data_IF_207016129932
#
_entry.id   IF_207016129932
#
_cell.length_a   1.000
_cell.length_b   1.000
_cell.length_c   1.000
_cell.angle_alpha   90.00
_cell.angle_beta   90.00
_cell.angle_gamma   90.00
#
_symmetry.space_group_name_H-M   'P 1'
#
loop_
_entity.id
_entity.type
_entity.pdbx_description
1 polymer ?
#
# COMPACT_ATOMS: atom_id res chain seq x y z
N UNK A 1 -12.40 -65.98 -36.48
CA UNK A 1 -11.70 -64.66 -35.90
C UNK A 1 -12.18 -63.76 -35.02
N UNK A 2 -12.23 -63.91 -33.59
CA UNK A 2 -13.07 -63.02 -32.62
C UNK A 2 -11.87 -62.66 -31.96
N UNK A 3 -12.37 -61.18 -31.31
CA UNK A 3 -11.03 -60.23 -31.26
C UNK A 3 -10.69 -60.13 -29.47
N UNK A 4 -9.57 -59.73 -29.37
CA UNK A 4 -8.77 -59.83 -28.01
C UNK A 4 -9.11 -58.25 -27.76
N UNK A 5 -9.47 -58.24 -26.48
CA UNK A 5 -9.84 -57.22 -26.12
C UNK A 5 -8.61 -56.69 -24.54
N UNK A 6 -7.94 -55.57 -25.09
CA UNK A 6 -6.92 -55.32 -24.35
C UNK A 6 -7.45 -54.49 -23.41
N UNK A 7 -7.51 -54.86 -22.05
CA UNK A 7 -7.43 -53.94 -20.98
C UNK A 7 -6.51 -52.88 -20.87
N UNK A 8 -6.14 -51.32 -21.03
CA UNK A 8 -5.64 -50.61 -20.46
C UNK A 8 -5.83 -49.71 -19.40
N UNK A 9 -5.22 -50.08 -18.24
CA UNK A 9 -5.19 -48.90 -17.04
C UNK A 9 -4.89 -48.15 -17.56
N UNK A 10 -6.31 -47.16 -17.20
CA UNK A 10 -6.08 -45.79 -17.20
C UNK A 10 -4.86 -45.45 -15.71
N UNK A 11 -4.33 -44.92 -15.58
CA UNK A 11 -3.01 -44.66 -14.78
C UNK A 11 -3.30 -43.04 -14.52
N UNK A 12 -4.37 -43.26 -13.43
CA UNK A 12 -4.77 -41.40 -12.62
C UNK A 12 -3.65 -40.44 -12.62
N UNK A 13 -3.06 -39.48 -13.46
CA UNK A 13 -1.95 -38.55 -12.55
C UNK A 13 -2.97 -37.60 -11.55
N UNK A 14 -2.95 -37.81 -10.70
CA UNK A 14 -2.56 -37.01 -9.31
C UNK A 14 -1.68 -36.21 -9.72
N UNK A 15 -1.73 -34.91 -9.98
CA UNK A 15 -0.96 -33.94 -10.35
C UNK A 15 -1.95 -32.97 -8.85
N UNK A 16 -0.30 -33.46 -8.03
CA UNK A 16 -0.11 -32.35 -6.46
C UNK A 16 0.36 -31.41 -6.99
N UNK A 17 -0.47 -30.17 -6.73
CA UNK A 17 0.31 -28.86 -7.16
C UNK A 17 0.46 -28.77 -5.87
N UNK A 18 1.62 -29.30 -5.55
CA UNK A 18 2.35 -28.58 -4.61
C UNK A 18 2.45 -26.75 -4.65
N UNK A 19 1.41 -25.82 -4.49
CA UNK A 19 2.66 -24.71 -4.12
C UNK A 19 3.34 -24.53 -3.32
N UNK A 20 4.65 -23.89 -4.29
CA UNK A 20 5.85 -23.76 -3.33
C UNK A 20 5.93 -22.97 -2.02
N UNK A 21 6.29 -23.48 -1.05
CA UNK A 21 6.09 -23.13 0.04
C UNK A 21 7.27 -22.08 0.29
N UNK A 22 7.37 -21.33 0.08
CA UNK A 22 8.43 -20.11 0.36
C UNK A 22 8.67 -19.77 1.92
N UNK A 23 8.89 -20.64 2.32
CA UNK A 23 9.68 -19.54 4.11
C UNK A 23 10.26 -18.46 3.73
N UNK A 24 9.56 -17.29 4.00
CA UNK A 24 10.34 -16.34 4.28
C UNK A 24 10.94 -16.06 5.43
N UNK A 25 12.06 -15.46 5.32
CA UNK A 25 12.85 -15.82 6.21
C UNK A 25 12.52 -13.89 6.60
N UNK A 26 12.01 -13.41 7.85
CA UNK A 26 11.59 -12.43 8.14
C UNK A 26 13.09 -12.30 8.83
N UNK A 27 13.87 -11.21 8.84
CA UNK A 27 15.29 -10.86 9.13
C UNK A 27 14.90 -10.32 10.57
N UNK A 28 15.89 -10.13 11.82
CA UNK A 28 16.06 -9.86 12.83
C UNK A 28 17.26 -9.49 13.50
N UNK A 29 17.51 -8.46 13.61
CA UNK A 29 18.83 -7.99 14.90
C UNK A 29 18.58 -9.04 15.92
N UNK A 30 19.70 -10.31 16.17
CA UNK A 30 20.42 -10.63 17.28
C UNK A 30 21.13 -10.08 18.02
N UNK A 31 21.29 -8.90 18.31
CA UNK A 31 22.41 -8.09 18.61
C UNK A 31 21.47 -6.96 19.28
N UNK A 32 21.87 -6.05 20.21
CA UNK A 32 21.29 -4.83 21.05
C UNK A 32 20.84 -3.76 19.39
N UNK A 33 19.94 -3.26 19.93
CA UNK A 33 19.62 -2.16 18.93
C UNK A 33 20.40 -1.44 19.29
N UNK A 34 21.14 -0.46 17.94
CA UNK A 34 21.92 1.04 18.17
C UNK A 34 20.73 1.59 18.26
N UNK A 35 19.96 1.82 18.13
CA UNK A 35 18.73 2.84 18.65
C UNK A 35 18.47 2.99 20.52
N UNK A 36 19.31 1.63 21.11
CA UNK A 36 19.14 2.04 22.50
C UNK A 36 19.69 3.35 22.79
N UNK A 37 18.98 3.89 23.92
CA UNK A 37 19.23 5.33 24.27
C UNK A 37 20.03 6.65 23.56
N UNK A 38 18.98 6.20 22.19
CA UNK A 38 18.97 7.50 21.15
C UNK A 38 17.22 8.13 21.76
N UNK A 39 17.28 9.97 21.39
CA UNK A 39 16.12 10.68 21.21
C UNK A 39 15.64 10.45 20.29
N UNK A 40 14.22 11.10 20.39
CA UNK A 40 13.75 10.71 19.01
C UNK A 40 14.03 12.09 18.05
N UNK A 41 14.27 11.44 16.82
CA UNK A 41 14.15 12.58 16.02
C UNK A 41 13.17 14.36 16.33
N UNK A 42 13.75 15.39 15.89
CA UNK A 42 12.67 16.38 15.33
C UNK A 42 11.91 16.31 14.56
N UNK A 43 10.77 16.76 14.08
CA UNK A 43 9.86 17.47 12.82
C UNK A 43 10.74 17.69 11.93
N UNK A 44 11.28 18.75 12.14
CA UNK A 44 12.21 19.70 11.73
C UNK A 44 13.61 18.82 10.84
N UNK A 45 14.26 17.81 11.92
CA UNK A 45 15.75 17.09 11.03
C UNK A 45 14.88 16.11 10.26
N UNK A 46 13.57 15.56 10.55
CA UNK A 46 12.93 14.04 9.28
C UNK A 46 12.34 15.17 7.97
N UNK A 47 12.33 15.70 8.10
CA UNK A 47 11.53 16.79 6.99
C UNK A 47 12.69 17.14 6.24
N UNK A 48 13.82 18.28 6.71
CA UNK A 48 15.54 18.31 6.02
C UNK A 48 15.57 17.05 5.25
N UNK A 49 15.33 15.38 5.94
CA UNK A 49 15.70 14.70 5.49
C UNK A 49 15.02 13.60 4.14
N UNK A 50 14.15 14.27 4.18
CA UNK A 50 12.72 13.99 2.38
C UNK A 50 13.66 14.61 1.69
N UNK A 51 13.95 13.74 0.35
CA UNK A 51 14.01 14.19 -0.80
C UNK A 51 14.48 12.56 -1.77
N UNK A 52 15.07 13.34 -2.24
CA UNK A 52 16.51 12.23 -3.65
C UNK A 52 17.79 11.82 -2.87
N UNK A 53 17.98 10.89 -3.28
CA UNK A 53 19.42 11.02 -3.03
C UNK A 53 19.85 9.99 -4.32
N UNK A 54 21.55 10.66 -4.50
CA UNK A 54 22.42 9.18 -5.63
C UNK A 54 22.33 7.94 -4.56
N UNK A 55 22.77 7.00 -4.65
CA UNK A 55 23.49 5.53 -4.50
C UNK A 55 24.70 5.82 -4.77
N UNK A 56 25.64 6.05 -3.78
CA UNK A 56 26.92 6.37 -4.42
C UNK A 56 27.77 5.25 -4.24
N UNK A 57 27.51 3.73 -3.42
CA UNK A 57 27.28 3.04 -2.91
C UNK A 57 26.57 1.75 -2.84
N UNK A 58 26.16 0.26 -3.39
CA UNK A 58 25.06 -0.30 -3.19
C UNK A 58 24.20 0.09 -4.56
N UNK A 59 24.59 0.55 -5.91
CA UNK A 59 23.64 0.92 -6.31
C UNK A 59 23.40 -0.05 -7.43
N UNK A 60 24.42 -1.19 -7.42
CA UNK A 60 23.77 -2.53 -8.05
C UNK A 60 22.85 -2.92 -7.43
N UNK A 61 22.50 -3.23 -5.86
CA UNK A 61 21.25 -3.41 -5.25
C UNK A 61 20.27 -2.91 -5.21
N UNK A 62 20.15 -1.00 -5.20
CA UNK A 62 19.11 -0.51 -5.18
C UNK A 62 18.40 0.34 -6.18
N UNK A 63 19.75 0.44 -7.08
CA UNK A 63 19.38 1.55 -8.45
C UNK A 63 20.29 2.65 -8.05
N UNK A 64 20.17 3.41 -8.94
CA UNK A 64 21.29 4.65 -8.78
C UNK A 64 20.78 5.67 -7.83
N UNK A 65 19.16 6.21 -7.84
CA UNK A 65 18.46 7.22 -7.95
C UNK A 65 17.50 6.14 -6.73
N UNK A 66 17.43 6.76 -5.13
CA UNK A 66 16.69 6.28 -3.83
C UNK A 66 15.66 7.19 -3.37
N UNK A 67 14.57 7.73 -3.41
CA UNK A 67 13.54 8.16 -2.36
C UNK A 67 13.51 8.21 -1.17
N UNK A 68 13.70 9.07 -0.20
CA UNK A 68 13.37 9.40 1.23
C UNK A 68 12.21 10.18 1.43
N UNK A 69 11.37 9.35 2.83
CA UNK A 69 10.47 9.68 2.59
C UNK A 69 10.16 9.45 4.07
N UNK A 70 9.38 10.21 5.29
CA UNK A 70 9.23 10.25 6.88
C UNK A 70 7.44 9.77 6.70
N UNK A 71 6.92 8.79 7.35
CA UNK A 71 5.94 8.50 7.70
C UNK A 71 5.88 7.89 9.25
N UNK A 72 5.22 9.23 10.21
CA UNK A 72 5.74 9.52 11.48
C UNK A 72 6.96 8.96 12.12
N UNK A 73 7.21 8.15 12.44
CA UNK A 73 8.80 7.70 13.33
C UNK A 73 9.18 6.98 12.20
N UNK A 74 8.49 6.61 11.14
CA UNK A 74 8.88 5.55 10.39
C UNK A 74 10.11 6.65 9.09
N UNK A 75 11.51 5.48 8.60
CA UNK A 75 12.03 6.50 7.69
C UNK A 75 12.17 5.58 6.88
N UNK A 76 11.42 6.02 5.39
CA UNK A 76 11.06 4.68 4.28
C UNK A 76 12.06 5.41 3.13
N UNK A 77 13.02 4.13 2.45
CA UNK A 77 13.91 4.56 1.44
C UNK A 77 12.86 3.45 0.07
N UNK A 78 12.75 4.26 -0.89
CA UNK A 78 12.64 3.71 -2.32
C UNK A 78 12.96 3.63 -3.46
N UNK A 79 14.06 2.79 -3.60
CA UNK A 79 14.70 2.32 -4.57
C UNK A 79 13.78 1.81 -6.08
N UNK A 80 14.95 1.97 -7.23
CA UNK A 80 14.14 1.74 -9.17
C UNK A 80 14.64 0.19 -9.10
N UNK A 81 15.36 -0.71 -8.40
CA UNK A 81 15.71 -1.75 -8.68
C UNK A 81 15.04 -2.83 -8.20
N UNK A 82 13.91 -3.35 -8.66
CA UNK A 82 13.07 -4.57 -7.86
C UNK A 82 11.97 -4.06 -7.33
N UNK A 83 11.82 -2.64 -7.50
CA UNK A 83 11.12 -2.10 -5.98
C UNK A 83 11.42 -1.92 -4.53
N UNK A 84 13.01 -1.48 -4.60
CA UNK A 84 13.24 -2.09 -3.22
C UNK A 84 13.09 -1.38 -2.22
N UNK A 85 12.68 -1.08 -1.18
CA UNK A 85 12.91 -0.54 -0.33
C UNK A 85 13.01 -0.30 1.40
N UNK A 86 13.21 0.42 2.23
CA UNK A 86 13.93 0.21 3.41
C UNK A 86 12.76 0.59 4.10
N UNK A 87 12.76 0.08 5.42
CA UNK A 87 11.67 0.43 6.73
C UNK A 87 12.47 0.63 7.40
N UNK A 88 12.71 1.77 8.16
CA UNK A 88 13.86 2.30 9.43
C UNK A 88 13.16 2.69 10.23
N UNK A 89 13.70 2.64 12.02
CA UNK A 89 13.32 3.30 13.04
C UNK A 89 14.69 4.45 13.45
N UNK A 90 14.73 5.43 13.45
CA UNK A 90 15.83 6.71 13.59
C UNK A 90 15.86 7.19 15.08
N UNK A 91 17.26 7.61 15.08
CA UNK A 91 16.92 8.16 16.60
C UNK A 91 18.59 8.80 16.45
N UNK A 92 18.68 10.36 17.18
CA UNK A 92 19.60 11.28 17.76
C UNK A 92 20.43 10.72 19.57
N UNK A 93 22.16 10.40 18.69
CA UNK A 93 23.00 10.30 20.35
C UNK A 93 24.06 11.07 19.51
N UNK A 94 24.41 12.01 20.73
CA UNK A 94 25.46 12.70 20.92
C UNK A 94 25.52 13.54 19.29
N UNK A 95 26.45 13.56 18.31
CA UNK A 95 26.60 13.77 17.01
C UNK A 95 26.01 13.03 15.91
N UNK A 96 25.60 11.95 16.10
CA UNK A 96 24.76 11.09 15.09
C UNK A 96 23.43 10.91 15.36
N UNK A 97 23.34 10.70 13.70
CA UNK A 97 21.93 10.27 13.91
C UNK A 97 21.78 8.86 13.14
N UNK A 98 21.31 7.97 14.19
CA UNK A 98 21.40 6.45 14.05
C UNK A 98 19.77 6.03 13.18
N UNK A 99 20.18 4.60 12.33
CA UNK A 99 18.71 4.29 11.33
C UNK A 99 18.95 3.04 11.61
N UNK A 100 18.01 1.98 12.15
CA UNK A 100 18.14 0.63 12.02
C UNK A 100 17.40 0.15 11.71
N UNK A 101 16.96 -0.80 10.77
CA UNK A 101 15.60 -1.92 10.13
C UNK A 101 16.01 -2.57 8.68
N UNK A 102 15.16 -2.60 8.21
CA UNK A 102 15.28 -3.56 7.25
C UNK A 102 14.91 -3.09 6.10
N UNK A 103 15.69 -3.45 4.47
CA UNK A 103 14.82 -3.38 3.46
C UNK A 103 14.78 -4.81 2.88
N UNK A 104 13.93 -4.60 1.17
CA UNK A 104 13.39 -5.90 0.73
C UNK A 104 13.12 -5.34 -0.70
N UNK A 105 12.86 -6.39 -1.53
CA UNK A 105 12.03 -5.96 -2.73
C UNK A 105 10.84 -6.57 -2.54
N UNK A 106 10.25 -5.14 -3.53
CA UNK A 106 8.62 -5.69 -3.63
C UNK A 106 8.07 -6.71 -4.74
N UNK A 107 9.13 -6.92 -5.45
CA UNK A 107 8.83 -8.31 -6.33
C UNK A 107 9.50 -9.53 -5.84
N UNK A 108 10.13 -9.56 -5.14
CA UNK A 108 10.99 -10.96 -5.03
C UNK A 108 10.91 -11.06 -3.53
N UNK A 109 11.18 -12.50 -3.00
CA UNK A 109 11.44 -12.58 -1.47
C UNK A 109 12.74 -12.16 -0.73
N UNK A 110 13.23 -11.33 -1.60
CA UNK A 110 15.06 -10.72 -1.35
C UNK A 110 14.61 -9.73 0.20
N UNK A 111 15.13 -10.16 1.49
CA UNK A 111 14.78 -9.19 2.06
C UNK A 111 16.44 -8.97 2.93
N UNK A 112 16.59 -8.22 3.88
CA UNK A 112 17.83 -8.42 4.47
C UNK A 112 17.61 -7.26 5.45
N UNK A 113 19.10 -6.94 6.78
CA UNK A 113 18.62 -6.29 7.84
C UNK A 113 19.69 -4.75 7.43
N UNK A 114 19.45 -3.61 7.79
CA UNK A 114 20.09 -2.62 7.88
C UNK A 114 20.39 -1.56 8.72
N UNK A 115 21.70 -0.79 9.04
CA UNK A 115 22.62 -0.07 10.05
C UNK A 115 23.00 1.02 9.21
N UNK A 116 22.33 2.49 9.28
CA UNK A 116 22.73 3.79 8.80
C UNK A 116 22.99 4.17 9.89
N UNK A 117 23.93 5.72 9.60
CA UNK A 117 24.23 6.65 10.43
C UNK A 117 24.37 8.04 9.43
N UNK A 118 24.61 9.44 10.02
CA UNK A 118 24.82 10.54 9.70
C UNK A 118 25.69 11.22 11.00
N UNK A 119 26.87 11.23 10.82
CA UNK A 119 27.95 11.37 11.51
C UNK A 119 28.62 12.61 11.35
N UNK A 120 29.53 13.31 12.01
CA UNK A 120 30.18 14.81 11.31
C UNK A 120 30.93 14.64 9.62
N UNK A 121 31.46 13.40 9.96
CA UNK A 121 32.39 13.44 8.34
C UNK A 121 31.39 12.97 7.60
N UNK A 122 29.62 12.93 7.74
CA UNK A 122 28.91 12.86 6.42
C UNK A 122 28.01 14.14 6.44
N UNK A 123 28.51 14.87 6.76
CA UNK A 123 28.03 16.13 6.88
C UNK A 123 26.56 16.51 7.93
N UNK A 124 26.65 15.95 8.88
CA UNK A 124 25.21 16.48 10.09
C UNK A 124 25.58 17.67 10.15
N UNK A 125 26.46 18.65 10.46
CA UNK A 125 26.29 20.32 10.51
C UNK A 125 25.64 20.85 9.72
N UNK A 126 25.56 20.51 8.37
CA UNK A 126 24.22 20.87 7.19
C UNK A 126 23.07 20.56 7.89
N UNK A 127 22.50 19.56 8.22
CA UNK A 127 21.33 19.42 8.91
C UNK A 127 20.86 19.56 9.87
N UNK A 128 21.77 19.71 11.16
CA UNK A 128 21.32 21.04 12.45
C UNK A 128 21.64 21.96 12.09
N UNK A 129 22.14 22.44 11.26
CA UNK A 129 22.44 23.81 11.01
C UNK A 129 21.41 24.79 9.79
N UNK A 130 20.86 26.00 10.45
CA UNK A 130 19.89 26.47 9.63
C UNK A 130 20.08 27.62 8.76
N UNK A 131 21.25 27.38 8.50
CA UNK A 131 22.26 28.55 7.41
C UNK A 131 21.72 27.89 5.73
N UNK A 132 21.05 28.20 5.26
CA UNK A 132 20.51 28.62 3.83
C UNK A 132 21.59 28.21 2.94
N UNK A 133 22.46 27.20 2.67
CA UNK A 133 23.54 26.68 2.34
C UNK A 133 22.93 25.57 1.87
N UNK A 134 23.56 25.09 0.27
CA UNK A 134 23.26 23.52 0.30
C UNK A 134 23.52 22.88 0.59
N UNK A 135 22.53 21.62 0.64
CA UNK A 135 22.64 20.51 1.65
C UNK A 135 23.45 19.60 0.81
N UNK A 136 24.42 19.38 1.91
CA UNK A 136 25.13 18.05 1.20
C UNK A 136 25.81 17.43 2.79
N UNK A 137 24.76 16.64 2.96
CA UNK A 137 25.04 15.60 4.04
C UNK A 137 24.90 14.26 2.51
N UNK A 138 25.67 12.94 3.32
CA UNK A 138 25.58 11.46 2.90
C UNK A 138 25.02 10.85 4.38
N UNK A 139 24.37 9.29 4.24
CA UNK A 139 23.62 8.79 4.73
C UNK A 139 24.87 7.37 4.54
N UNK A 140 25.75 7.01 5.25
CA UNK A 140 26.26 5.93 4.68
C UNK A 140 26.11 5.16 6.14
N UNK A 141 26.81 3.42 5.80
CA UNK A 141 26.07 2.36 6.64
C UNK A 141 26.46 1.29 5.85
N UNK A 142 25.66 -0.22 6.35
CA UNK A 142 25.76 -1.21 5.72
C UNK A 142 24.41 -1.77 5.71
N UNK A 143 24.46 -2.95 4.58
CA UNK A 143 23.31 -3.74 4.51
C UNK A 143 23.94 -5.78 4.41
N UNK A 144 23.25 -6.45 4.83
CA UNK A 144 23.54 -7.58 4.52
C UNK A 144 21.76 -7.92 4.06
N UNK A 145 21.92 -9.38 3.29
CA UNK A 145 20.96 -10.43 3.29
C UNK A 145 20.36 -11.28 4.32
N UNK A 146 19.27 -11.02 4.73
CA UNK A 146 18.51 -11.81 5.96
C UNK A 146 18.75 -11.84 7.47
N UNK A 147 19.75 -11.93 8.35
CA UNK A 147 19.55 -11.85 9.28
C UNK A 147 21.48 -11.20 9.81
N UNK A 148 21.87 -11.34 8.47
CA UNK A 148 23.18 -10.77 7.97
C UNK A 148 23.26 -9.46 7.71
N UNK A 149 23.76 -8.24 8.63
CA UNK A 149 23.92 -6.58 8.40
C UNK A 149 25.08 -6.41 8.18
N UNK A 150 25.64 -6.70 7.78
CA UNK A 150 27.31 -6.41 8.08
C UNK A 150 27.90 -6.47 6.43
N UNK A 151 27.32 -7.17 5.98
CA UNK A 151 28.30 -7.82 4.12
C UNK A 151 28.35 -6.86 3.46
N UNK A 152 27.95 -5.81 3.47
CA UNK A 152 28.06 -4.28 2.55
C UNK A 152 28.08 -3.32 2.85
N UNK A 153 29.24 -2.64 2.05
CA UNK A 153 28.55 -1.23 2.08
C UNK A 153 27.64 -0.38 1.89
N UNK A 154 26.74 0.58 1.94
CA UNK A 154 26.13 1.35 1.61
C UNK A 154 26.15 2.98 1.52
N UNK A 155 26.35 3.86 0.77
CA UNK A 155 26.28 5.28 0.95
C UNK A 155 25.03 5.98 0.01
N UNK A 156 24.05 6.83 0.31
CA UNK A 156 23.19 7.61 -0.14
C UNK A 156 23.65 9.43 -0.22
N UNK A 157 23.73 9.80 -0.85
CA UNK A 157 23.99 10.97 -1.02
C UNK A 157 22.79 11.97 -1.38
N UNK A 158 22.59 12.88 -0.72
CA UNK A 158 20.99 14.04 -0.74
C UNK A 158 21.61 14.78 -2.14
N UNK A 159 20.74 14.93 -2.80
CA UNK A 159 20.60 15.37 -4.40
C UNK A 159 20.08 17.22 -3.95
N UNK A 160 18.18 16.49 -3.38
CA UNK A 160 17.66 17.01 -3.65
C UNK A 160 16.65 17.19 -2.86
N UNK A 161 15.58 18.24 -1.90
CA UNK A 161 14.11 17.94 -1.91
C UNK A 161 12.97 17.46 -2.60
N UNK A 162 12.19 17.24 -2.31
CA UNK A 162 10.89 16.92 -3.49
C UNK A 162 10.78 18.51 -4.28
N UNK A 163 10.46 18.31 -5.25
CA UNK A 163 10.00 19.42 -6.49
C UNK A 163 8.77 19.79 -6.28
N UNK A 164 8.90 20.95 -6.39
CA UNK A 164 7.67 22.15 -5.98
C UNK A 164 6.15 21.18 -6.77
N UNK A 165 6.69 20.64 -7.85
CA UNK A 165 5.23 20.03 -8.72
C UNK A 165 4.92 18.98 -8.05
N UNK A 166 5.66 18.21 -7.08
CA UNK A 166 5.64 17.13 -6.19
C UNK A 166 4.79 17.55 -4.72
N UNK A 167 5.32 18.35 -4.17
CA UNK A 167 4.86 19.00 -2.99
C UNK A 167 3.51 19.74 -3.07
N UNK A 168 2.89 20.85 -4.18
CA UNK A 168 2.38 20.90 -4.76
C UNK A 168 0.87 20.14 -4.92
N UNK A 169 1.20 18.95 -5.66
CA UNK A 169 -0.15 18.08 -6.52
C UNK A 169 -0.61 17.71 -5.45
N UNK A 170 -1.82 17.47 -5.39
CA UNK A 170 -2.55 16.59 -4.26
C UNK A 170 -2.66 15.01 -5.12
N UNK A 171 -1.75 14.30 -4.93
CA UNK A 171 -1.51 13.21 -6.27
C UNK A 171 -1.67 11.76 -4.81
N UNK A 172 -2.29 11.14 -5.06
CA UNK A 172 -2.91 9.64 -4.71
C UNK A 172 -1.53 8.45 -5.00
N UNK A 173 -1.40 8.08 -4.16
CA UNK A 173 -0.56 6.63 -4.12
C UNK A 173 -1.49 5.59 -3.03
N UNK A 174 -2.39 5.03 -3.99
CA UNK A 174 -3.29 4.48 -3.07
C UNK A 174 -2.77 2.69 -3.30
N UNK A 175 -2.62 2.27 -1.66
CA UNK A 175 -2.11 0.89 -1.78
C UNK A 175 -3.11 -0.48 -2.03
N UNK A 176 -3.48 -0.87 -2.90
CA UNK A 176 -4.41 -2.06 -3.01
C UNK A 176 -4.40 -3.37 -1.88
N UNK A 177 -6.05 -3.51 -2.03
CA UNK A 177 -6.20 -4.19 -0.04
C UNK A 177 -5.30 -3.88 0.94
N UNK A 178 -4.76 -2.52 1.12
CA UNK A 178 -4.35 -2.13 2.82
C UNK A 178 -3.12 -1.94 2.00
N UNK A 179 -2.21 -2.40 1.29
CA UNK A 179 -0.50 -2.81 0.88
C UNK A 179 -0.45 -3.82 0.15
N UNK A 180 -1.02 -4.52 -0.70
CA UNK A 180 -0.69 -5.76 -1.25
C UNK A 180 -1.21 -6.57 -1.07
N UNK A 181 -0.53 -7.54 -1.86
CA UNK A 181 -1.42 -9.25 -2.13
C UNK A 181 -0.45 -9.98 -0.89
N UNK A 182 -1.13 -10.76 -0.56
CA UNK A 182 -0.34 -11.95 0.09
C UNK A 182 0.86 -12.53 -0.83
N UNK A 183 0.74 -12.96 -2.04
CA UNK A 183 2.10 -13.38 -3.05
C UNK A 183 2.80 -11.90 -3.08
N UNK A 184 2.74 -11.37 -2.18
CA UNK A 184 3.71 -10.01 -2.96
C UNK A 184 4.59 -10.11 -1.42
N UNK A 185 4.14 -11.26 -0.29
CA UNK A 185 5.13 -10.75 0.89
C UNK A 185 5.10 -9.55 1.84
N UNK A 186 4.26 -8.87 1.97
CA UNK A 186 3.99 -7.42 2.31
C UNK A 186 3.71 -7.48 3.59
N UNK A 187 4.23 -8.71 4.67
CA UNK A 187 4.72 -8.63 6.13
C UNK A 187 3.24 -8.56 6.86
N UNK A 188 2.10 -8.55 6.32
CA UNK A 188 0.70 -9.02 6.70
C UNK A 188 -0.42 -9.46 5.72
N UNK A 189 -1.38 -9.66 5.98
CA UNK A 189 -2.53 -10.08 5.47
C UNK A 189 -3.09 -9.15 4.67
N UNK A 190 -3.62 -9.27 3.01
CA UNK A 190 -4.31 -8.41 2.73
C UNK A 190 -5.19 -8.21 3.34
N UNK A 191 -6.28 -7.10 3.33
CA UNK A 191 -7.59 -6.62 3.74
C UNK A 191 -6.85 -6.88 5.40
N UNK A 192 -6.04 -6.78 5.88
CA UNK A 192 -5.85 -7.08 7.72
C UNK A 192 -6.29 -5.28 8.28
N UNK A 193 -5.66 -4.84 9.36
CA UNK A 193 -5.83 -3.49 9.92
C UNK A 193 -4.11 -3.49 9.99
N UNK A 194 -3.17 -4.53 10.55
CA UNK A 194 -1.81 -5.16 10.20
C UNK A 194 -1.21 -4.46 8.97
N UNK A 195 -2.57 -4.84 7.73
CA UNK A 195 -1.39 -4.18 6.16
C UNK A 195 -1.78 -2.89 6.65
N UNK A 196 -2.81 -2.12 6.76
CA UNK A 196 -2.83 -0.75 6.66
C UNK A 196 -2.20 -0.28 7.46
N UNK A 197 -2.15 -0.48 8.31
CA UNK A 197 -0.77 0.18 9.21
C UNK A 197 0.19 0.12 8.60
N UNK A 198 0.58 -0.76 7.97
CA UNK A 198 2.25 -0.63 6.78
C UNK A 198 2.35 0.15 5.70
N UNK A 199 0.72 0.52 5.29
CA UNK A 199 0.44 1.58 3.71
C UNK A 199 1.34 2.38 4.04
N UNK A 200 1.43 3.57 4.89
CA UNK A 200 2.44 4.67 4.71
C UNK A 200 3.77 4.54 5.04
N UNK A 201 4.15 3.38 5.29
CA UNK A 201 5.62 2.63 5.40
C UNK A 201 5.90 2.30 3.78
N UNK A 202 5.19 1.89 3.05
CA UNK A 202 5.15 1.84 1.86
C UNK A 202 5.29 2.97 0.62
N UNK A 203 4.67 4.16 1.32
CA UNK A 203 4.75 5.29 0.44
C UNK A 203 3.27 5.83 0.22
N UNK A 204 2.48 4.72 0.57
CA UNK A 204 1.36 4.99 0.41
C UNK A 204 0.66 6.49 0.87
N UNK A 205 -0.48 6.99 0.79
CA UNK A 205 -1.09 8.41 1.35
C UNK A 205 -2.74 8.19 1.37
N UNK A 206 -3.00 6.71 0.54
CA UNK A 206 -4.71 6.28 0.90
C UNK A 206 -4.92 4.73 0.49
N UNK A 207 -5.51 4.41 0.55
CA UNK A 207 -5.72 2.75 0.50
C UNK A 207 -7.18 2.36 -0.14
N UNK A 208 -7.21 1.00 -0.95
CA UNK A 208 -8.44 0.46 -1.42
C UNK A 208 -8.79 -0.81 -0.16
N UNK A 209 -9.18 -1.02 0.04
CA UNK A 209 -9.73 -1.80 0.92
C UNK A 209 -11.36 -2.69 0.56
N UNK A 210 -11.25 -4.48 0.17
CA UNK A 210 -12.19 -5.10 -0.29
C UNK A 210 -13.66 -4.91 0.96
N UNK A 211 -14.91 -4.77 0.50
CA UNK A 211 -16.00 -4.97 1.61
C UNK A 211 -17.30 -5.92 0.93
N UNK A 212 -17.14 -6.62 1.72
CA UNK A 212 -18.37 -7.60 1.72
C UNK A 212 -19.72 -7.91 2.73
N UNK A 213 -20.69 -8.11 2.55
CA UNK A 213 -21.50 -8.35 3.75
C UNK A 213 -21.75 -10.01 4.02
N UNK A 214 -21.66 -9.72 5.06
CA UNK A 214 -21.62 -11.17 6.04
C UNK A 214 -23.55 -11.89 6.35
N UNK A 215 -23.20 -12.86 6.68
CA UNK A 215 -24.68 -13.35 6.56
C UNK A 215 -25.64 -12.44 7.69
N UNK A 216 -25.03 -11.81 8.66
CA UNK A 216 -25.94 -11.12 9.93
C UNK A 216 -26.06 -9.70 9.23
N UNK A 217 -25.42 -9.24 7.91
CA UNK A 217 -25.29 -7.99 7.42
C UNK A 217 -24.53 -6.82 7.99
N UNK A 218 -23.31 -7.62 8.49
CA UNK A 218 -22.23 -6.74 9.04
C UNK A 218 -21.00 -6.61 7.96
N UNK A 219 -20.81 -5.25 7.54
CA UNK A 219 -19.99 -4.97 6.42
C UNK A 219 -18.71 -5.78 6.96
N UNK A 220 -17.42 -6.27 6.67
CA UNK A 220 -16.14 -6.94 6.54
C UNK A 220 -15.71 -6.79 5.82
N UNK A 221 -13.96 -7.07 5.98
CA UNK A 221 -13.34 -7.19 4.75
C UNK A 221 -12.55 -8.51 4.48
N UNK A 222 -12.86 -9.08 3.01
CA UNK A 222 -12.11 -9.64 2.27
C UNK A 222 -12.64 -9.60 0.99
N UNK A 223 -11.49 -10.28 -0.18
CA UNK A 223 -11.54 -9.90 -1.74
C UNK A 223 -12.03 -10.79 -1.90
N UNK A 224 -12.07 -12.20 -1.88
CA UNK A 224 -12.09 -13.81 -2.85
C UNK A 224 -13.90 -13.98 -2.24
N UNK A 225 -14.89 -14.20 -3.31
CA UNK A 225 -16.27 -14.90 -2.77
C UNK A 225 -16.29 -15.82 -1.79
N UNK A 226 -15.38 -16.39 -1.84
CA UNK A 226 -15.20 -18.04 -0.92
C UNK A 226 -13.81 -17.95 -0.04
N UNK A 227 -14.17 -18.77 1.41
CA UNK A 227 -12.51 -18.90 1.89
C UNK A 227 -11.68 -19.72 1.23
N UNK A 228 -10.35 -19.06 1.24
CA UNK A 228 -9.86 -20.03 0.04
C UNK A 228 -8.10 -19.84 1.02
N UNK A 229 -7.38 -21.00 0.74
CA UNK A 229 -5.75 -20.73 0.90
C UNK A 229 -5.00 -19.59 0.78
N UNK A 230 -5.40 -18.70 -0.59
CA UNK A 230 -4.62 -17.35 -0.72
C UNK A 230 -4.85 -16.56 0.35
N UNK A 231 -6.06 -16.36 0.59
CA UNK A 231 -6.65 -15.34 1.80
C UNK A 231 -6.29 -15.81 3.40
N UNK A 232 -6.43 -17.03 3.22
CA UNK A 232 -6.60 -17.39 5.12
C UNK A 232 -5.63 -19.15 5.17
N UNK A 233 -5.71 -18.91 6.24
CA UNK A 233 -4.78 -20.45 6.83
C UNK A 233 -6.05 -21.53 6.61
N UNK A 234 -5.56 -22.40 6.47
CA UNK A 234 -6.36 -23.47 6.54
C UNK A 234 -7.67 -23.92 7.81
N UNK A 235 -8.38 -24.14 7.69
CA UNK A 235 -9.33 -23.41 8.94
C UNK A 235 -10.93 -24.66 8.53
N UNK A 236 -11.72 -24.74 9.40
CA UNK A 236 -12.52 -25.33 9.33
C UNK A 236 -13.89 -24.70 8.44
N UNK A 237 -14.17 -23.62 7.91
CA UNK A 237 -15.27 -22.79 7.48
C UNK A 237 -14.73 -23.06 6.04
N UNK A 238 -15.65 -23.62 5.03
CA UNK A 238 -15.25 -23.87 3.37
C UNK A 238 -16.48 -23.05 2.81
N UNK A 239 -16.34 -22.23 1.61
CA UNK A 239 -17.26 -22.32 0.60
C UNK A 239 -17.50 -20.43 0.44
N UNK A 240 -18.95 -20.00 0.15
CA UNK A 240 -18.65 -18.31 0.23
C UNK A 240 -19.32 -17.71 1.79
N UNK A 241 -17.65 -16.69 1.72
CA UNK A 241 -17.83 -15.70 3.12
C UNK A 241 -18.94 -15.54 3.51
N UNK A 242 -20.10 -14.83 2.66
CA UNK A 242 -21.37 -14.04 3.05
C UNK A 242 -22.31 -14.96 3.85
N UNK A 243 -22.04 -16.75 3.12
CA UNK A 243 -23.02 -17.41 4.28
C UNK A 243 -22.36 -17.68 5.71
N UNK A 244 -21.47 -17.01 6.35
CA UNK A 244 -21.17 -16.58 7.56
C UNK A 244 -21.53 -15.45 8.17
N UNK A 245 -21.56 -15.32 9.65
CA UNK A 245 -21.80 -14.30 10.39
C UNK A 245 -20.89 -13.96 10.82
N UNK A 246 -20.41 -12.61 11.12
CA UNK A 246 -19.47 -12.27 11.21
C UNK A 246 -18.34 -12.89 12.68
N UNK A 247 -19.79 -13.16 13.53
CA UNK A 247 -18.74 -13.81 14.57
C UNK A 247 -17.94 -15.19 14.50
N UNK A 248 -18.57 -16.14 13.27
CA UNK A 248 -18.42 -16.79 12.83
C UNK A 248 -16.85 -17.18 12.24
N UNK A 249 -16.77 -15.85 11.12
CA UNK A 249 -15.36 -15.60 10.58
C UNK A 249 -14.74 -15.55 11.37
N UNK A 250 -14.98 -14.46 12.39
CA UNK A 250 -13.90 -13.84 13.23
C UNK A 250 -12.75 -15.17 13.97
N UNK A 251 -14.27 -15.83 14.68
CA UNK A 251 -13.67 -17.05 15.49
C UNK A 251 -13.15 -18.39 14.55
N UNK A 252 -13.24 -18.64 13.52
CA UNK A 252 -12.94 -20.00 12.78
C UNK A 252 -11.93 -19.69 11.09
N UNK A 253 -11.95 -18.53 11.21
CA UNK A 253 -11.02 -17.89 10.19
C UNK A 253 -9.83 -16.99 10.48
N UNK A 254 -9.01 -17.64 10.31
CA UNK A 254 -7.59 -16.64 9.80
C UNK A 254 -6.97 -16.14 8.49
N UNK A 255 -6.76 -15.03 8.60
CA UNK A 255 -6.05 -14.49 7.56
C UNK A 255 -4.71 -15.24 7.06
N UNK A 256 -4.17 -15.30 6.58
CA UNK A 256 -3.28 -15.77 5.79
C UNK A 256 -1.61 -15.67 6.71
N UNK A 257 -1.45 -14.56 7.28
CA UNK A 257 -0.14 -14.22 8.29
C UNK A 257 -1.16 -14.49 9.75
N UNK A 258 -2.17 -15.15 10.10
CA UNK A 258 -2.60 -15.51 11.52
C UNK A 258 -3.90 -13.87 12.32
N UNK A 259 -4.05 -12.86 11.29
CA UNK A 259 -4.69 -11.49 11.75
C UNK A 259 -6.26 -12.56 11.67
N UNK A 260 -7.24 -11.71 12.21
CA UNK A 260 -8.34 -12.15 12.40
C UNK A 260 -9.13 -11.34 11.13
N UNK A 261 -10.32 -11.66 10.75
CA UNK A 261 -10.98 -10.56 9.66
C UNK A 261 -11.49 -9.82 10.32
N UNK A 262 -11.28 -8.70 9.56
CA UNK A 262 -11.78 -7.00 10.47
C UNK A 262 -13.23 -6.26 9.25
N UNK A 263 -14.06 -6.10 10.72
CA UNK A 263 -15.04 -5.44 9.48
C UNK A 263 -14.75 -4.34 9.06
N UNK A 264 -15.39 -3.85 8.79
CA UNK A 264 -15.28 -2.04 7.86
C UNK A 264 -15.33 -1.27 9.10
N UNK A 265 -16.28 -1.41 10.30
CA UNK A 265 -15.86 -0.19 11.40
C UNK A 265 -14.56 -0.83 11.66
N UNK A 266 -14.22 -1.35 12.17
CA UNK A 266 -12.88 -1.73 13.09
C UNK A 266 -11.88 -0.96 12.16
N UNK A 267 -11.72 -0.99 10.85
CA UNK A 267 -10.82 -0.72 9.52
C UNK A 267 -10.55 0.47 9.31
N UNK A 268 -11.96 1.49 9.33
CA UNK A 268 -11.79 3.08 9.53
C UNK A 268 -11.96 3.33 10.65
N UNK A 269 -12.23 2.81 11.83
CA UNK A 269 -11.39 3.61 12.97
C UNK A 269 -9.93 3.17 12.85
N UNK A 270 -9.70 2.02 13.16
CA UNK A 270 -7.55 1.97 12.46
C UNK A 270 -7.58 3.07 11.62
N UNK A 271 -7.77 3.14 10.39
CA UNK A 271 -7.43 4.45 9.27
C UNK A 271 -7.10 5.82 10.42
N UNK A 272 -8.78 6.16 11.03
CA UNK A 272 -9.15 7.17 11.44
C UNK A 272 -7.84 7.45 12.54
N UNK A 273 -7.84 6.49 13.71
CA UNK A 273 -7.17 7.06 14.60
C UNK A 273 -5.92 6.20 14.54
N UNK A 274 -4.95 5.66 14.16
CA UNK A 274 -4.06 5.09 13.83
C UNK A 274 -2.91 5.04 12.74
N UNK A 275 -3.90 5.84 11.31
CA UNK A 275 -2.86 6.42 10.74
C UNK A 275 -2.87 7.47 9.90
N UNK A 276 -1.88 7.89 9.33
CA UNK A 276 -2.31 9.43 8.64
C UNK A 276 -2.69 9.30 7.27
N UNK A 277 -3.44 8.42 7.04
CA UNK A 277 -4.11 7.81 5.55
C UNK A 277 -4.57 8.96 5.23
N UNK A 278 -4.60 9.95 3.93
CA UNK A 278 -6.06 10.33 3.48
C UNK A 278 -7.30 10.25 3.02
N UNK A 279 -7.28 8.90 2.60
CA UNK A 279 -7.87 8.42 1.44
C UNK A 279 -8.22 6.73 1.72
N UNK A 280 -9.83 6.49 1.37
CA UNK A 280 -9.73 4.99 1.25
C UNK A 280 -11.15 4.80 0.38
N UNK A 281 -10.72 4.05 -0.29
CA UNK A 281 -11.46 3.65 -1.53
C UNK A 281 -12.44 2.01 -0.81
N UNK A 282 -13.51 2.39 -0.99
CA UNK A 282 -14.47 1.07 -0.62
C UNK A 282 -14.49 0.46 -1.82
N UNK A 283 -14.17 -1.07 -2.04
CA UNK A 283 -14.24 -1.86 -3.66
C UNK A 283 -15.49 -2.66 -2.70
N UNK A 284 -16.88 -2.36 -3.76
CA UNK A 284 -17.98 -3.26 -3.03
C UNK A 284 -17.99 -4.59 -3.67
N UNK A 285 -17.77 -5.79 -3.24
CA UNK A 285 -17.65 -7.04 -3.86
C UNK A 285 -18.84 -7.76 -3.49
N UNK A 286 -20.21 -7.75 -2.49
CA UNK A 286 -20.80 -8.43 -2.10
C UNK A 286 -22.23 -8.19 -3.43
N UNK A 287 -22.85 -9.68 -3.68
CA UNK A 287 -23.54 -9.68 -4.58
C UNK A 287 -24.94 -9.31 -3.93
N UNK A 288 -25.11 -8.95 -2.68
CA UNK A 288 -25.86 -8.48 -2.12
C UNK A 288 -26.02 -6.77 -1.92
N UNK A 289 -27.01 -6.09 -1.28
CA UNK A 289 -27.30 -4.88 -1.28
C UNK A 289 -26.68 -4.11 0.00
N UNK A 290 -25.08 -3.79 0.09
CA UNK A 290 -24.61 -4.05 1.15
C UNK A 290 -24.61 -2.14 1.66
N UNK A 291 -24.84 -1.29 0.62
CA UNK A 291 -25.13 0.32 0.98
C UNK A 291 -25.61 0.76 2.15
N UNK A 292 -26.89 0.45 2.42
CA UNK A 292 -27.31 0.59 3.85
C UNK A 292 -26.02 0.65 4.73
N UNK A 293 -25.51 -0.34 5.17
CA UNK A 293 -24.87 -0.92 5.85
C UNK A 293 -22.84 0.02 6.29
N UNK A 294 -23.09 0.11 4.89
CA UNK A 294 -21.43 0.96 4.29
C UNK A 294 -21.71 2.48 4.52
N UNK A 295 -22.73 2.93 4.00
CA UNK A 295 -22.67 4.02 3.65
C UNK A 295 -23.04 4.83 5.29
N UNK A 296 -24.04 4.32 6.27
CA UNK A 296 -24.18 4.67 7.85
C UNK A 296 -22.71 4.72 8.38
N UNK A 297 -21.64 3.56 8.05
CA UNK A 297 -20.03 3.60 8.39
C UNK A 297 -19.49 4.56 8.41
N UNK A 298 -19.74 4.63 6.82
CA UNK A 298 -18.38 6.05 5.96
C UNK A 298 -18.85 7.16 6.63
N UNK A 299 -20.27 7.70 6.84
CA UNK A 299 -20.94 8.98 7.34
C UNK A 299 -20.89 9.44 8.82
N UNK A 300 -20.53 7.83 9.71
CA UNK A 300 -20.24 8.08 10.74
C UNK A 300 -19.06 8.48 10.89
N UNK A 301 -17.87 7.77 10.56
CA UNK A 301 -16.27 8.14 10.20
C UNK A 301 -16.22 9.28 9.85
N UNK A 302 -16.68 9.64 8.54
CA UNK A 302 -16.19 10.78 8.19
C UNK A 302 -17.16 12.32 8.96
N UNK A 303 -17.92 12.24 9.77
CA UNK A 303 -18.38 13.06 10.79
C UNK A 303 -17.38 12.88 11.76
N UNK A 304 -16.83 11.79 12.03
CA UNK A 304 -15.74 11.99 13.56
C UNK A 304 -14.15 12.71 13.14
N UNK A 305 -13.99 12.28 11.85
CA UNK A 305 -12.53 12.65 11.06
C UNK A 305 -12.74 14.30 10.91
N UNK A 306 -14.34 14.84 10.61
CA UNK A 306 -14.25 16.65 10.41
C UNK A 306 -13.98 17.20 11.64
N UNK A 307 -14.71 16.49 13.19
CA UNK A 307 -14.49 16.85 14.27
C UNK A 307 -13.34 16.65 15.44
N UNK A 308 -12.13 15.69 14.36
CA UNK A 308 -10.83 16.10 14.81
C UNK A 308 -9.92 16.65 14.02
N UNK A 309 -10.40 17.55 12.50
CA UNK A 309 -9.93 17.94 11.96
C UNK A 309 -8.98 17.09 10.72
N UNK A 310 -9.61 15.89 10.87
CA UNK A 310 -8.45 14.81 9.98
C UNK A 310 -8.86 15.05 8.54
N UNK A 311 -8.45 15.72 7.78
CA UNK A 311 -8.50 15.25 5.97
C UNK A 311 -8.53 14.14 5.46
N UNK A 312 -9.61 13.28 5.51
CA UNK A 312 -9.80 12.24 5.19
C UNK A 312 -10.77 11.62 4.29
N UNK A 313 -11.08 11.58 3.22
CA UNK A 313 -11.74 10.98 2.74
C UNK A 313 -12.40 9.40 2.47
N UNK A 314 -13.24 9.26 2.14
CA UNK A 314 -13.78 7.63 2.22
C UNK A 314 -14.68 7.42 0.93
N UNK A 315 -14.64 6.91 -0.15
CA UNK A 315 -15.16 6.99 -1.38
C UNK A 315 -15.91 5.37 -1.17
N UNK A 316 -16.98 5.32 -1.26
CA UNK A 316 -17.92 4.07 -2.05
C UNK A 316 -17.95 3.96 -3.38
N UNK A 317 -16.83 2.92 -3.52
CA UNK A 317 -16.76 2.05 -5.12
C UNK A 317 -17.59 1.43 -5.47
N UNK A 318 -17.90 1.90 -7.08
CA UNK A 318 -19.04 1.29 -7.68
C UNK A 318 -18.39 0.17 -9.22
N UNK A 319 -17.78 -1.08 -8.45
CA UNK A 319 -16.77 -1.61 -9.73
C UNK A 319 -18.35 -1.88 -10.51
N UNK A 320 -19.12 -2.33 -10.08
CA UNK A 320 -20.32 -3.14 -11.26
C UNK A 320 -21.98 -2.15 -11.51
N UNK A 321 -22.61 -2.20 -12.41
CA UNK A 321 -23.72 -1.96 -12.57
C UNK A 321 -24.84 -2.28 -11.35
N UNK A 322 -24.72 -3.57 -10.85
CA UNK A 322 -25.35 -3.95 -9.46
C UNK A 322 -25.03 -2.96 -8.41
N UNK A 323 -24.11 -2.25 -8.10
CA UNK A 323 -23.66 -1.47 -7.08
C UNK A 323 -24.30 -0.21 -7.51
N UNK A 324 -23.78 0.21 -8.42
CA UNK A 324 -24.41 1.53 -8.87
C UNK A 324 -25.64 1.79 -8.82
N UNK A 325 -26.55 0.82 -9.32
CA UNK A 325 -27.86 0.90 -9.07
C UNK A 325 -28.07 0.82 -7.56
N UNK A 326 -28.19 0.02 -6.77
CA UNK A 326 -27.85 0.15 -5.53
C UNK A 326 -27.70 1.37 -4.95
N UNK A 327 -26.58 2.19 -5.10
CA UNK A 327 -26.87 3.62 -4.65
C UNK A 327 -27.76 4.50 -5.04
N UNK A 328 -28.37 4.33 -6.65
CA UNK A 328 -29.23 5.26 -7.33
C UNK A 328 -30.17 5.22 -5.99
N UNK A 329 -30.50 3.90 -5.86
CA UNK A 329 -31.89 3.53 -5.02
C UNK A 329 -31.68 3.93 -3.15
N UNK A 330 -30.66 4.48 -3.01
CA UNK A 330 -30.28 4.66 -1.61
C UNK A 330 -30.94 6.30 -1.34
N UNK A 331 -31.21 6.26 -0.34
CA UNK A 331 -32.06 7.55 0.34
C UNK A 331 -30.92 8.86 0.37
N UNK A 332 -30.86 10.05 -0.55
CA UNK A 332 -30.26 11.09 -0.98
C UNK A 332 -28.64 10.98 -1.48
N UNK A 333 -28.81 9.90 -2.13
CA UNK A 333 -27.50 9.08 -2.71
C UNK A 333 -26.25 10.79 -2.89
N UNK A 334 -27.26 11.23 -3.59
CA UNK A 334 -26.49 12.72 -3.96
C UNK A 334 -25.18 12.97 -3.23
N UNK A 335 -25.35 13.01 -1.81
CA UNK A 335 -24.62 13.32 -0.55
C UNK A 335 -23.63 12.22 -0.19
N UNK A 336 -23.78 11.16 -1.10
CA UNK A 336 -22.81 10.03 -0.76
C UNK A 336 -21.45 9.96 -1.24
N UNK A 337 -20.33 10.33 -0.82
CA UNK A 337 -19.22 10.44 -1.11
C UNK A 337 -18.39 9.54 -2.12
N UNK A 338 -18.73 9.05 -3.67
CA UNK A 338 -18.44 8.06 -4.59
C UNK A 338 -17.35 7.87 -5.67
N UNK A 339 -17.48 6.83 -5.84
CA UNK A 339 -16.25 6.77 -7.17
C UNK A 339 -16.81 5.65 -7.87
N UNK A 340 -16.46 5.62 -9.47
CA UNK A 340 -17.46 4.94 -9.72
C UNK A 340 -16.03 4.18 -11.48
N UNK A 341 -16.14 2.99 -11.23
CA UNK A 341 -15.22 2.35 -12.18
C UNK A 341 -15.50 2.12 -13.45
N UNK A 342 -16.93 2.18 -13.96
CA UNK A 342 -17.63 2.07 -14.90
C UNK A 342 -17.17 3.21 -16.00
N UNK A 343 -18.61 3.32 -16.84
CA UNK A 343 -18.07 4.62 -18.19
C UNK A 343 -18.29 5.50 -17.50
N UNK A 344 -17.83 6.72 -18.61
CA UNK A 344 -17.83 8.12 -18.06
C UNK A 344 -19.52 8.77 -17.80
N UNK A 345 -20.49 7.97 -18.69
CA UNK A 345 -21.42 8.35 -18.82
C UNK A 345 -22.30 7.66 -17.29
N UNK A 346 -21.55 6.43 -17.12
CA UNK A 346 -22.00 5.90 -15.75
C UNK A 346 -21.51 6.60 -14.51
N UNK A 347 -20.39 7.30 -14.24
CA UNK A 347 -19.85 8.05 -13.32
C UNK A 347 -20.49 9.25 -13.30
N UNK A 348 -20.92 9.79 -14.81
CA UNK A 348 -21.53 11.14 -14.60
C UNK A 348 -23.35 10.83 -13.94
N UNK A 349 -24.39 9.77 -14.01
CA UNK A 349 -25.38 9.38 -13.77
C UNK A 349 -25.71 9.53 -12.68
N UNK A 350 -24.42 8.71 -11.73
CA UNK A 350 -24.65 8.68 -10.33
C UNK A 350 -23.95 10.32 -9.54
N UNK A 351 -23.36 11.06 -10.16
CA UNK A 351 -22.89 12.30 -9.94
C UNK A 351 -21.78 11.88 -8.88
N UNK A 352 -20.66 11.05 -9.04
CA UNK A 352 -19.70 10.29 -8.39
C UNK A 352 -18.67 11.85 -8.83
N UNK A 353 -17.88 11.53 -7.08
CA UNK A 353 -16.17 12.26 -7.31
C UNK A 353 -15.65 11.93 -7.99
N UNK A 354 -14.98 11.05 -7.85
CA UNK A 354 -13.64 10.17 -8.49
C UNK A 354 -14.21 9.07 -9.74
N UNK A 355 -13.29 9.33 -11.03
CA UNK A 355 -14.26 8.53 -11.82
C UNK A 355 -12.29 7.22 -11.95
N UNK A 356 -12.90 6.33 -11.94
CA UNK A 356 -11.46 5.52 -11.73
C UNK A 356 -11.30 4.11 -13.19
N UNK A 357 -10.77 4.57 -14.59
CA UNK A 357 -11.10 3.18 -15.69
C UNK A 357 -10.13 2.08 -14.87
N UNK A 358 -9.97 1.25 -16.00
CA UNK A 358 -8.96 0.09 -15.72
C UNK A 358 -7.76 1.03 -16.63
N UNK A 359 -6.74 0.18 -15.78
CA UNK A 359 -4.93 1.17 -16.95
C UNK A 359 -4.89 0.55 -18.17
N UNK A 360 -5.51 -1.08 -18.91
CA UNK A 360 -5.75 -0.97 -19.83
C UNK A 360 -6.15 -0.35 -21.11
N UNK A 361 -7.27 0.80 -20.92
CA UNK A 361 -7.97 1.90 -21.37
C UNK A 361 -6.53 2.73 -21.80
N UNK A 362 -5.52 2.90 -21.43
CA UNK A 362 -4.63 3.93 -21.44
C UNK A 362 -4.26 5.06 -20.71
N UNK A 363 -4.08 6.26 -20.92
CA UNK A 363 -4.14 6.90 -20.25
C UNK A 363 -5.23 8.27 -20.57
N UNK A 364 -6.33 7.79 -21.21
CA UNK A 364 -7.33 8.96 -21.49
C UNK A 364 -7.85 9.69 -21.11
N UNK A 365 -6.32 11.13 -21.68
CA UNK A 365 -5.85 12.18 -21.13
C UNK A 365 -7.45 13.30 -21.46
N UNK A 366 -7.94 13.02 -22.73
CA UNK A 366 -9.11 14.31 -23.03
C UNK A 366 -10.35 14.29 -21.81
N UNK A 367 -10.67 12.65 -21.49
CA UNK A 367 -11.94 12.28 -20.15
C UNK A 367 -11.03 13.05 -19.11
N UNK A 368 -9.43 12.95 -18.90
CA UNK A 368 -9.31 12.98 -17.79
C UNK A 368 -9.27 14.88 -17.34
N UNK A 369 -9.00 15.23 -18.58
CA UNK A 369 -9.30 16.71 -19.09
C UNK A 369 -10.48 17.34 -18.74
N UNK A 370 -11.12 16.96 -19.10
CA UNK A 370 -12.83 17.07 -19.31
C UNK A 370 -13.42 17.15 -17.85
N UNK A 371 -13.00 15.84 -16.90
CA UNK A 371 -13.43 15.63 -15.53
C UNK A 371 -12.32 16.87 -14.77
N UNK A 372 -11.21 17.10 -14.83
CA UNK A 372 -10.79 18.00 -14.20
C UNK A 372 -11.25 19.27 -14.48
N UNK A 373 -11.84 19.76 -15.46
CA UNK A 373 -12.80 21.14 -15.95
C UNK A 373 -13.99 20.71 -15.12
N UNK A 374 -14.48 19.98 -14.90
CA UNK A 374 -15.60 19.88 -14.04
C UNK A 374 -15.29 19.82 -12.36
N UNK A 375 -13.88 19.52 -11.88
CA UNK A 375 -13.33 19.86 -10.47
C UNK A 375 -14.07 18.40 -9.96
N UNK A 376 -13.72 17.45 -11.11
CA UNK A 376 -14.11 16.02 -10.50
C UNK A 376 -12.32 15.52 -10.74
N UNK A 377 -11.93 14.05 -10.08
CA UNK A 377 -10.50 13.68 -10.23
C UNK A 377 -10.99 12.40 -10.87
N UNK A 378 -9.65 11.79 -11.74
CA UNK A 378 -9.53 10.67 -12.07
C UNK A 378 -8.19 9.66 -11.42
N UNK A 379 -8.36 8.49 -10.89
CA UNK A 379 -7.68 7.07 -10.73
C UNK A 379 -7.17 6.30 -11.66
N UNK A 380 -6.60 5.24 -11.70
CA UNK A 380 -6.56 4.74 -12.10
C UNK A 380 -5.98 3.11 -11.68
N UNK A 381 -6.65 2.12 -12.31
CA UNK A 381 -6.28 0.39 -11.29
C UNK A 381 -6.46 -0.81 -12.54
N UNK A 382 -5.47 -1.61 -12.05
CA UNK A 382 -4.51 -2.22 -10.45
C UNK A 382 -3.54 -2.28 -11.61
N UNK A 383 -2.38 -1.13 -11.30
CA UNK A 383 -1.54 -0.79 -12.35
C UNK A 383 0.25 -1.39 -11.47
N UNK A 384 0.51 -2.80 -11.65
CA UNK A 384 1.40 -3.05 -11.16
C UNK A 384 2.98 -3.24 -11.64
N UNK A 385 2.89 -3.19 -13.13
CA UNK A 385 4.23 -3.15 -13.98
C UNK A 385 5.18 -2.17 -13.84
N UNK A 386 6.56 -2.23 -13.70
CA UNK A 386 7.02 -1.17 -13.51
C UNK A 386 7.02 0.26 -14.69
N UNK A 387 6.97 -0.48 -15.80
CA UNK A 387 7.39 0.25 -17.24
C UNK A 387 6.04 1.45 -17.17
N UNK A 388 5.10 0.37 -17.01
CA UNK A 388 3.52 0.94 -17.38
C UNK A 388 3.37 2.57 -16.07
N UNK A 389 3.73 1.63 -14.85
CA UNK A 389 3.51 2.67 -13.44
C UNK A 389 4.54 3.76 -14.18
N UNK A 390 6.22 3.45 -14.47
CA UNK A 390 6.50 4.88 -15.00
C UNK A 390 6.07 5.84 -16.16
N UNK A 391 5.24 5.02 -17.17
CA UNK A 391 4.62 5.63 -18.32
C UNK A 391 3.64 6.57 -17.40
N UNK A 392 2.41 5.47 -16.89
CA UNK A 392 1.38 6.61 -16.35
C UNK A 392 1.94 7.63 -15.21
N UNK A 393 3.09 7.78 -14.66
CA UNK A 393 3.75 9.06 -13.90
C UNK A 393 4.05 10.45 -14.74
N UNK A 394 4.52 9.38 -15.83
CA UNK A 394 4.85 10.50 -16.96
C UNK A 394 4.21 11.19 -17.80
N UNK A 395 3.21 10.58 -18.15
CA UNK A 395 2.31 10.77 -19.29
C UNK A 395 0.82 11.35 -19.32
N UNK A 396 0.48 10.87 -17.96
CA UNK A 396 -1.09 10.92 -17.45
C UNK A 396 -0.97 11.82 -16.60
N UNK A 397 -2.44 12.25 -17.00
CA UNK A 397 -3.25 13.61 -15.91
C UNK A 397 -3.69 12.89 -14.86
N UNK A 398 -3.64 11.41 -14.33
CA UNK A 398 -4.47 10.98 -13.30
C UNK A 398 -3.71 11.69 -11.93
N UNK A 399 -5.14 11.70 -10.70
CA UNK A 399 -4.86 12.55 -9.92
C UNK A 399 -4.31 11.07 -9.08
N UNK A 400 -4.31 9.71 -9.31
CA UNK A 400 -3.73 8.84 -8.32
C UNK A 400 -3.81 7.63 -8.96
N UNK A 401 -2.53 6.66 -8.11
CA UNK A 401 -2.58 5.12 -8.98
C UNK A 401 -2.84 3.74 -7.92
N UNK A 402 -4.03 3.17 -8.53
CA UNK A 402 -3.98 1.85 -7.84
C UNK A 402 -3.35 0.91 -7.73
N UNK A 403 -2.32 0.37 -6.47
CA UNK A 403 -1.18 -0.66 -7.27
C UNK A 403 -0.74 -1.28 -6.00
N UNK A 404 -0.31 -2.62 -6.27
CA UNK A 404 0.24 -3.99 -5.36
C UNK A 404 1.53 -3.31 -4.50
N UNK A 405 1.99 -2.45 -5.62
CA UNK A 405 3.86 -2.01 -5.22
C UNK A 405 3.31 -0.67 -5.23
N UNK A 406 3.05 -0.23 -4.09
CA UNK A 406 3.63 1.46 -3.73
C UNK A 406 4.34 2.12 -3.55
N UNK A 407 5.62 1.48 -3.08
CA UNK A 407 6.97 1.30 -3.14
C UNK A 407 7.31 2.00 -4.47
N UNK A 408 7.32 1.23 -5.25
CA UNK A 408 7.61 1.57 -6.89
C UNK A 408 6.82 2.66 -7.00
N UNK A 409 6.05 3.37 -7.07
CA UNK A 409 4.60 4.58 -7.57
C UNK A 409 5.65 5.67 -6.42
N UNK A 410 5.85 5.18 -5.39
CA UNK A 410 6.68 6.29 -4.80
C UNK A 410 7.95 6.77 -5.20
N UNK A 411 8.97 5.51 -5.12
CA UNK A 411 9.79 5.71 -5.91
C UNK A 411 9.98 6.88 -6.76
N UNK A 412 9.22 6.80 -8.16
CA UNK A 412 9.25 6.94 -9.35
C UNK A 412 8.08 8.50 -9.34
N UNK A 413 7.49 8.32 -8.69
CA UNK A 413 6.53 10.07 -8.23
C UNK A 413 7.62 10.99 -7.43
N UNK A 414 8.10 10.48 -6.29
CA UNK A 414 8.61 11.91 -5.57
C UNK A 414 10.14 12.04 -6.02
N UNK A 415 11.03 11.35 -7.40
CA UNK A 415 11.72 11.61 -7.96
C UNK A 415 11.37 12.30 -9.37
N UNK A 416 10.32 12.85 -9.13
CA UNK A 416 10.00 13.79 -10.61
C UNK A 416 10.70 14.95 -10.30
N UNK A 417 11.23 15.60 -11.19
CA UNK A 417 11.68 17.35 -11.46
C UNK A 417 10.44 18.32 -11.15
#
# INVERSE_FOLDING_TARGET
MKKIFVILPLFGLILLSCEPVYELVEPEFKVESILKNTDSLSYKIKVRMEGVYRVVKGADQFGDIIVAKWSGETLSFFGRKLGSYFILKGGSKDTMILFEGKWRYAVSTETGLTRLVINKRSGIDSLLNDTSGAKSFSIVGTFGNENDFRSNDIQLKYIRPFSEAVRNKNYYILAHRGGGRNSDFVGASENSLEIISLAEQYGANGIEIDVMLSKDNVPFLYHDANINLRETKKGLLLGPVENFTIAQLKSFVELKNGEKIPTLCEALEHVLYNTNLKFVWLDMKSERNSMPQVIEIQQDILNRAALLGRNLEIMVGLPTEFMLNNLLAYPNYQNVPSLCELSVDQFHSVGSKIWAPRWTMGTLIPDVRTLHGEGKRAFVWTLDQTLFIQQFINESEFDGILTNYPTIVASLYYAKE
#
